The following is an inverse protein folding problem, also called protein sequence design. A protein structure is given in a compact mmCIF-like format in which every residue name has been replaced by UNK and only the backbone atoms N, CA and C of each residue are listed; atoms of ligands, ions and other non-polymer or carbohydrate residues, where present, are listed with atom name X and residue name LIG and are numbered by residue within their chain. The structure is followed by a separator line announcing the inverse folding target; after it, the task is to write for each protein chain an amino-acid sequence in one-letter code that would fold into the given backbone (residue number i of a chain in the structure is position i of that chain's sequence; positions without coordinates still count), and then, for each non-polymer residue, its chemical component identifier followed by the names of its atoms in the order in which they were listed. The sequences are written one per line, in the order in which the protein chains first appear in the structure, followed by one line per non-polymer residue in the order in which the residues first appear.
data_IF_187105509372
#
_entry.id   IF_187105509372
#
_cell.length_a   1.000
_cell.length_b   1.000
_cell.length_c   1.000
_cell.angle_alpha   90.00
_cell.angle_beta   90.00
_cell.angle_gamma   90.00
#
_symmetry.space_group_name_H-M   'P 1'
#
loop_
_entity.id
_entity.type
_entity.pdbx_description
1 polymer ?
#
# COMPACT_ATOMS: atom_id res chain seq x y z
N UNK A 1 -10.23 -1.94 16.09
CA UNK A 1 -10.05 -0.54 15.82
C UNK A 1 -8.73 0.75 16.05
N UNK A 2 -7.48 0.14 15.47
CA UNK A 2 -6.60 0.41 15.55
C UNK A 2 -6.10 1.46 14.71
N UNK A 3 -6.25 1.29 12.98
CA UNK A 3 -6.60 2.79 12.18
C UNK A 3 -6.94 3.93 12.17
N UNK A 4 -8.14 3.84 12.49
CA UNK A 4 -8.80 4.97 13.19
C UNK A 4 -7.91 5.91 14.05
N UNK A 5 -7.40 4.90 14.77
CA UNK A 5 -6.15 5.86 15.60
C UNK A 5 -4.80 6.22 15.35
N UNK A 6 -4.08 5.41 14.53
CA UNK A 6 -2.72 5.90 13.79
C UNK A 6 -3.38 6.82 12.83
N UNK A 7 -4.46 6.79 12.18
CA UNK A 7 -4.57 8.06 11.29
C UNK A 7 -4.68 9.68 12.23
N UNK A 8 -4.90 9.45 13.53
CA UNK A 8 -5.67 10.53 14.36
C UNK A 8 -4.15 11.10 14.72
N UNK A 9 -3.13 10.38 14.85
CA UNK A 9 -1.98 10.74 15.48
C UNK A 9 -1.05 11.36 14.13
N UNK A 10 -1.29 10.81 12.64
CA UNK A 10 -0.75 11.17 12.14
C UNK A 10 -1.17 12.83 11.20
N UNK A 11 -2.75 13.24 11.33
CA UNK A 11 -2.98 13.92 11.37
C UNK A 11 -2.78 15.21 12.11
N UNK A 12 -2.39 15.00 13.58
CA UNK A 12 -1.90 15.60 14.89
C UNK A 12 -0.76 16.37 14.58
N UNK A 13 0.17 15.41 14.25
CA UNK A 13 1.70 15.63 13.39
C UNK A 13 1.25 16.77 12.26
N UNK A 14 0.79 16.34 11.20
CA UNK A 14 0.80 17.31 10.06
C UNK A 14 0.07 19.17 10.63
N UNK A 15 -1.11 18.71 11.22
CA UNK A 15 -1.29 20.12 11.74
C UNK A 15 0.05 20.89 12.65
N UNK A 16 0.52 20.02 13.38
CA UNK A 16 1.76 20.53 13.94
C UNK A 16 2.63 21.37 13.15
N UNK A 17 2.86 20.63 12.39
CA UNK A 17 3.49 20.78 10.69
C UNK A 17 3.25 21.84 9.99
N UNK A 18 1.79 22.29 9.84
CA UNK A 18 1.17 24.03 9.20
C UNK A 18 1.21 24.44 10.21
N UNK A 19 1.41 24.45 11.63
CA UNK A 19 1.39 25.70 12.70
C UNK A 19 2.59 26.01 12.83
N UNK A 20 3.53 25.00 12.69
CA UNK A 20 5.03 25.32 12.82
C UNK A 20 5.36 26.10 11.43
N UNK A 21 5.20 25.58 10.43
CA UNK A 21 5.32 26.21 9.07
C UNK A 21 4.81 27.57 8.94
N UNK A 22 3.27 27.66 9.10
CA UNK A 22 3.00 29.04 9.02
C UNK A 22 3.30 30.31 10.03
N UNK A 23 3.71 29.62 11.36
CA UNK A 23 4.51 30.82 11.78
C UNK A 23 6.21 30.88 11.58
N UNK A 24 6.96 30.32 10.74
CA UNK A 24 8.46 29.91 10.13
C UNK A 24 8.41 31.38 9.05
N UNK A 25 6.69 31.13 8.22
CA UNK A 25 6.16 32.23 7.39
C UNK A 25 6.48 33.61 7.89
N UNK A 26 6.15 33.96 8.92
CA UNK A 26 5.96 35.05 9.72
C UNK A 26 7.56 35.45 9.90
N UNK A 27 8.06 34.77 9.68
CA UNK A 27 9.67 35.60 10.02
C UNK A 27 10.31 36.14 8.52
N UNK A 28 9.57 36.17 7.70
CA UNK A 28 10.10 35.89 6.21
C UNK A 28 8.65 37.77 6.34
N UNK A 29 9.59 39.01 5.32
CA UNK A 29 9.24 40.47 5.37
C UNK A 29 7.43 40.16 4.93
N UNK A 30 7.47 39.46 3.81
CA UNK A 30 6.55 39.26 2.75
C UNK A 30 4.98 38.20 3.69
N UNK A 31 5.57 37.54 4.93
CA UNK A 31 5.38 35.80 4.72
C UNK A 31 3.79 36.19 5.48
N UNK A 32 3.37 37.15 5.78
CA UNK A 32 2.44 37.22 6.93
C UNK A 32 0.92 36.82 6.15
N UNK A 33 1.14 36.86 4.70
CA UNK A 33 -0.61 36.44 4.30
C UNK A 33 -0.26 34.99 3.67
N UNK A 34 1.43 35.16 3.29
CA UNK A 34 1.18 33.39 3.41
C UNK A 34 1.31 32.40 4.54
N UNK A 35 1.47 32.83 5.11
CA UNK A 35 1.63 32.05 6.91
C UNK A 35 0.25 32.14 7.37
N UNK A 36 -0.68 33.24 7.34
CA UNK A 36 -1.68 33.24 7.54
C UNK A 36 -2.90 32.35 6.57
N UNK A 37 -2.51 32.12 5.64
CA UNK A 37 -3.61 31.09 4.20
C UNK A 37 -2.84 29.84 4.82
N UNK A 38 -1.37 29.42 4.98
CA UNK A 38 -1.27 28.26 5.68
C UNK A 38 -1.40 27.70 6.71
N UNK A 39 -2.02 28.08 7.53
CA UNK A 39 -2.28 28.21 8.83
C UNK A 39 -4.05 27.60 8.71
N UNK A 40 -4.92 28.53 7.77
CA UNK A 40 -6.02 27.92 7.09
C UNK A 40 -6.36 26.85 6.59
N UNK A 41 -6.11 27.00 5.62
CA UNK A 41 -5.73 25.88 3.79
C UNK A 41 -4.85 25.05 4.46
N UNK A 42 -3.90 24.89 5.08
CA UNK A 42 -2.88 23.55 5.59
C UNK A 42 -3.50 22.65 6.38
N UNK A 43 -4.67 22.54 7.40
CA UNK A 43 -5.31 22.11 8.29
C UNK A 43 -6.09 21.60 7.28
N UNK A 44 -6.97 22.22 6.54
CA UNK A 44 -8.07 21.99 5.67
C UNK A 44 -7.25 20.75 4.52
N UNK A 45 -6.15 20.90 3.81
CA UNK A 45 -5.46 20.35 2.70
C UNK A 45 -5.03 18.61 3.27
N UNK A 46 -4.80 19.03 4.75
CA UNK A 46 -3.93 17.64 5.50
C UNK A 46 -5.16 16.44 5.56
N UNK A 47 -6.59 17.56 5.89
CA UNK A 47 -7.65 16.66 6.44
C UNK A 47 -8.21 15.76 5.32
N UNK A 48 -8.25 16.39 4.00
CA UNK A 48 -8.14 15.71 2.74
C UNK A 48 -7.81 14.61 2.24
N UNK A 49 -6.54 14.55 2.52
CA UNK A 49 -5.28 13.54 2.31
C UNK A 49 -5.24 12.54 3.53
N UNK A 50 -5.41 12.97 4.24
CA UNK A 50 -5.46 11.66 5.83
C UNK A 50 -6.97 10.96 5.43
N UNK A 51 -8.10 11.60 5.13
CA UNK A 51 -9.20 11.05 4.60
C UNK A 51 -9.54 10.18 3.50
N UNK A 52 -8.71 10.82 2.63
CA UNK A 52 -8.18 9.75 1.27
C UNK A 52 -7.34 8.76 1.71
N UNK A 53 -6.11 8.78 2.31
CA UNK A 53 -5.56 7.44 2.84
C UNK A 53 -6.07 6.52 3.23
N UNK A 54 -6.91 7.24 4.76
CA UNK A 54 -8.06 5.91 5.34
C UNK A 54 -9.16 5.25 4.34
N UNK A 55 -9.83 6.06 3.28
CA UNK A 55 -10.56 5.75 2.04
C UNK A 55 -9.62 4.07 1.77
N UNK A 56 -8.51 4.12 1.21
CA UNK A 56 -7.83 3.12 0.97
C UNK A 56 -7.85 2.25 1.37
N UNK A 57 -6.79 2.24 2.87
CA UNK A 57 -6.87 1.18 3.98
C UNK A 57 -8.17 0.86 4.17
N UNK A 58 -9.39 1.02 4.20
CA UNK A 58 -10.32 0.39 4.26
C UNK A 58 -10.78 0.06 3.17
N UNK A 59 -10.56 0.04 2.13
CA UNK A 59 -10.70 -0.78 0.68
C UNK A 59 -9.77 -1.82 1.16
N UNK A 60 -8.34 -1.88 1.11
CA UNK A 60 -8.03 -2.63 1.12
C UNK A 60 -7.93 -4.02 2.62
N UNK A 61 -8.18 -3.03 3.91
CA UNK A 61 -9.08 -4.37 4.98
C UNK A 61 -10.48 -4.81 4.28
N UNK A 62 -11.22 -4.29 3.44
CA UNK A 62 -12.67 -5.34 2.61
C UNK A 62 -12.43 -6.11 1.87
N UNK A 63 -11.23 -5.86 0.72
CA UNK A 63 -10.18 -6.90 0.17
C UNK A 63 -9.65 -8.05 0.98
N UNK A 64 -8.76 -8.31 1.91
CA UNK A 64 -8.46 -9.20 3.17
C UNK A 64 -9.68 -9.58 3.99
N UNK A 65 -10.76 -8.54 4.20
CA UNK A 65 -12.00 -9.50 4.48
C UNK A 65 -12.66 -10.62 4.10
N UNK A 66 -12.30 -10.60 2.44
CA UNK A 66 -13.24 -11.12 1.57
C UNK A 66 -12.64 -12.44 1.47
N UNK A 67 -11.30 -12.05 1.75
CA UNK A 67 -10.20 -13.44 1.35
C UNK A 67 -10.18 -13.88 2.71
N UNK A 68 -9.89 -13.74 3.68
CA UNK A 68 -10.46 -14.46 5.16
C UNK A 68 -11.70 -14.90 5.35
N UNK A 69 -12.79 -14.72 4.40
CA UNK A 69 -13.98 -14.98 4.36
C UNK A 69 -14.57 -15.90 3.51
N UNK A 70 -13.67 -16.18 2.76
CA UNK A 70 -14.03 -17.50 1.61
C UNK A 70 -13.14 -19.34 2.30
N UNK A 71 -14.45 -19.84 2.49
CA UNK A 71 -14.05 -21.18 2.78
C UNK A 71 -13.10 -22.01 1.99
N UNK A 72 -12.10 -22.02 2.75
CA UNK A 72 -11.00 -22.89 1.23
C UNK A 72 -11.18 -23.88 0.49
N UNK A 73 -11.47 -23.35 -0.44
CA UNK A 73 -11.71 -23.91 -2.03
C UNK A 73 -11.00 -23.07 -3.09
N UNK A 74 -10.33 -22.19 -3.45
CA UNK A 74 -9.45 -21.98 -4.21
C UNK A 74 -8.62 -22.48 -4.74
N UNK A 75 -8.78 -22.99 -5.98
CA UNK A 75 -8.30 -23.95 -7.41
C UNK A 75 -6.60 -23.63 -7.25
N UNK A 76 -5.71 -24.12 -6.84
CA UNK A 76 -4.53 -24.42 -7.35
C UNK A 76 -4.56 -23.98 -8.91
N UNK A 77 -4.26 -22.64 -9.70
CA UNK A 77 -3.92 -22.80 -10.46
C UNK A 77 -2.34 -23.08 -10.43
N UNK A 78 -2.05 -24.20 -10.80
CA UNK A 78 -1.04 -24.87 -10.55
C UNK A 78 -0.65 -24.19 -12.23
N UNK A 79 0.34 -23.92 -12.33
CA UNK A 79 1.05 -23.66 -13.53
C UNK A 79 1.47 -25.31 -14.31
N UNK A 80 0.54 -26.39 -14.28
CA UNK A 80 1.01 -27.76 -14.95
C UNK A 80 0.73 -27.10 -16.48
N UNK A 81 1.54 -26.67 -17.17
CA UNK A 81 2.21 -26.83 -18.86
C UNK A 81 3.08 -27.98 -18.26
N UNK A 82 2.33 -29.19 -19.42
CA UNK A 82 2.30 -30.91 -19.74
C UNK A 82 3.51 -30.49 -20.49
N UNK A 83 4.02 -29.61 -21.21
CA UNK A 83 4.21 -29.35 -22.88
C UNK A 83 6.15 -29.04 -22.51
N UNK A 84 6.41 -28.79 -21.40
CA UNK A 84 7.99 -28.43 -21.37
C UNK A 84 8.71 -29.24 -20.51
N UNK A 85 8.07 -30.38 -19.73
CA UNK A 85 8.90 -31.13 -19.46
C UNK A 85 8.95 -32.52 -20.26
N UNK A 86 9.34 -32.22 -21.70
CA UNK A 86 10.35 -33.34 -22.26
C UNK A 86 11.68 -33.47 -21.75
N UNK A 87 11.80 -34.44 -21.05
CA UNK A 87 13.42 -34.69 -20.48
C UNK A 87 13.81 -35.27 -21.67
N UNK A 88 15.31 -34.70 -21.64
CA UNK A 88 15.95 -35.55 -23.12
C UNK A 88 16.17 -36.88 -22.88
N UNK A 89 15.54 -37.80 -23.49
CA UNK A 89 15.84 -39.49 -23.81
C UNK A 89 17.07 -39.48 -23.47
N UNK A 90 17.18 -40.19 -22.33
CA UNK A 90 18.69 -40.85 -21.86
C UNK A 90 18.72 -42.22 -23.06
N UNK A 91 19.18 -42.16 -24.23
CA UNK A 91 19.47 -42.87 -25.30
C UNK A 91 20.73 -43.61 -24.72
N UNK A 92 21.19 -44.12 -23.35
CA UNK A 92 22.26 -44.87 -23.68
C UNK A 92 22.44 -46.18 -23.05
N UNK A 93 21.38 -46.57 -22.60
CA UNK A 93 21.24 -48.11 -22.19
C UNK A 93 20.37 -48.89 -22.74
N UNK A 94 20.50 -49.46 -24.46
CA UNK A 94 19.68 -50.06 -24.89
C UNK A 94 20.65 -50.69 -25.74
N UNK A 95 21.23 -51.81 -24.51
CA UNK A 95 21.14 -53.36 -25.94
C UNK A 95 22.68 -53.90 -26.29
N UNK A 96 23.33 -53.82 -25.62
CA UNK A 96 24.67 -54.63 -26.28
C UNK A 96 24.81 -55.84 -25.40
N UNK A 97 23.48 -56.55 -25.35
CA UNK A 97 23.25 -58.29 -25.04
C UNK A 97 22.66 -58.95 -26.14
N UNK A 98 23.38 -59.28 -27.36
CA UNK A 98 23.46 -60.02 -28.46
C UNK A 98 24.55 -61.46 -28.70
N UNK A 99 24.85 -62.15 -27.66
CA UNK A 99 26.06 -63.09 -27.45
C UNK A 99 24.62 -64.12 -27.11
#
# INVERSE_FOLDING_TARGET
MITPVIIKIVFWIGVIGCVIGGIGMFFNDDGVVGGLLCIFLGPLVVRVYCELIIVMFKIFQALKQIENNLPGNVPSYSSSNPGLQSTPADITNSVGDAE
#
